data_IF_218996802267
#
_entry.id   IF_218996802267
#
_cell.length_a   1.000
_cell.length_b   1.000
_cell.length_c   1.000
_cell.angle_alpha   90.00
_cell.angle_beta   90.00
_cell.angle_gamma   90.00
#
_symmetry.space_group_name_H-M   'P 1'
#
loop_
_entity.id
_entity.type
_entity.pdbx_description
1 polymer ?
#
# COMPACT_ATOMS: atom_id res chain seq x y z
N UNK A 1 8.50 37.13 -43.48
CA UNK A 1 9.12 36.34 -43.84
C UNK A 1 8.61 34.72 -43.42
N UNK A 2 8.25 34.02 -44.41
CA UNK A 2 7.59 32.78 -44.86
C UNK A 2 9.02 31.17 -44.36
N UNK A 3 8.82 30.71 -43.11
CA UNK A 3 10.01 29.34 -43.32
C UNK A 3 8.90 28.24 -43.62
N UNK A 4 8.71 27.55 -44.72
CA UNK A 4 8.07 26.45 -45.17
C UNK A 4 9.09 25.33 -44.78
N UNK A 5 8.43 24.89 -43.52
CA UNK A 5 8.81 23.49 -43.01
C UNK A 5 8.87 22.17 -44.01
N UNK A 6 9.34 21.62 -44.58
CA UNK A 6 9.39 20.64 -45.31
C UNK A 6 9.15 19.05 -44.89
N UNK A 7 8.30 18.86 -44.68
CA UNK A 7 7.78 17.49 -43.58
C UNK A 7 8.42 16.11 -44.99
N UNK A 8 9.47 15.12 -44.58
CA UNK A 8 10.31 14.23 -44.90
C UNK A 8 8.55 13.02 -44.04
N UNK A 9 8.49 12.45 -45.10
CA UNK A 9 7.99 10.90 -45.07
C UNK A 9 9.09 9.69 -45.20
N UNK A 10 8.87 9.81 -44.09
CA UNK A 10 9.91 7.83 -43.72
C UNK A 10 9.32 6.73 -44.45
N UNK A 11 9.24 5.94 -45.35
CA UNK A 11 8.23 4.63 -45.70
C UNK A 11 9.18 3.27 -45.05
N UNK A 12 8.70 3.06 -43.73
CA UNK A 12 9.49 1.78 -43.09
C UNK A 12 8.91 0.50 -43.97
N UNK A 13 9.67 -0.28 -44.39
CA UNK A 13 9.15 -1.68 -44.88
C UNK A 13 9.21 -2.06 -43.74
N UNK A 14 7.56 -3.04 -44.00
CA UNK A 14 7.14 -4.05 -43.12
C UNK A 14 7.53 -5.76 -43.30
N UNK A 15 8.48 -6.41 -42.54
CA UNK A 15 9.05 -7.58 -43.33
C UNK A 15 7.99 -8.60 -42.25
N UNK A 16 7.71 -9.40 -42.47
CA UNK A 16 6.38 -10.60 -42.41
C UNK A 16 7.20 -11.36 -42.12
N UNK A 17 7.48 -12.41 -40.73
CA UNK A 17 8.06 -13.37 -40.75
C UNK A 17 6.91 -14.28 -40.46
N UNK A 18 6.61 -15.27 -41.30
CA UNK A 18 5.59 -16.42 -41.29
C UNK A 18 6.40 -17.39 -40.21
N UNK A 19 6.13 -17.81 -39.45
CA UNK A 19 6.19 -18.93 -38.46
C UNK A 19 5.55 -20.13 -38.56
N UNK A 20 5.82 -21.41 -39.19
CA UNK A 20 5.11 -22.18 -39.20
C UNK A 20 5.01 -23.18 -37.82
N UNK A 21 3.86 -23.32 -37.42
CA UNK A 21 3.25 -24.03 -36.17
C UNK A 21 3.41 -25.60 -36.89
N UNK A 22 4.14 -26.47 -36.59
CA UNK A 22 3.84 -27.84 -36.71
C UNK A 22 3.33 -28.85 -35.32
N UNK A 23 2.09 -28.82 -35.74
CA UNK A 23 1.29 -29.93 -34.61
C UNK A 23 1.58 -31.18 -34.76
N UNK A 24 2.52 -32.06 -33.88
CA UNK A 24 2.37 -33.26 -33.63
C UNK A 24 1.01 -33.60 -32.99
N UNK A 25 0.76 -34.52 -33.70
CA UNK A 25 -1.02 -35.53 -33.54
C UNK A 25 -0.04 -37.12 -32.64
N UNK A 26 -0.05 -37.10 -31.54
CA UNK A 26 -0.02 -38.66 -31.15
C UNK A 26 -1.36 -39.01 -30.63
N UNK A 27 -1.25 -40.40 -31.59
CA UNK A 27 -2.57 -40.90 -31.25
C UNK A 27 -3.46 -41.76 -30.48
N UNK A 28 -4.21 -42.71 -30.88
CA UNK A 28 -5.26 -43.14 -29.42
C UNK A 28 -4.29 -44.18 -29.39
N UNK A 29 -4.30 -44.74 -28.32
CA UNK A 29 -3.99 -46.42 -27.40
C UNK A 29 -5.31 -46.74 -26.96
N UNK A 30 -5.91 -47.47 -27.40
CA UNK A 30 -6.54 -48.33 -27.13
C UNK A 30 -6.32 -49.23 -25.69
N UNK A 31 -6.54 -49.45 -24.55
CA UNK A 31 -6.22 -50.39 -23.67
C UNK A 31 -7.49 -50.51 -22.49
N UNK A 32 -7.66 -51.81 -22.74
CA UNK A 32 -8.60 -52.34 -21.80
C UNK A 32 -8.18 -52.60 -20.23
N UNK A 33 -8.47 -51.71 -19.07
CA UNK A 33 -8.27 -52.53 -17.79
C UNK A 33 -8.81 -51.51 -16.91
N UNK A 34 -10.09 -52.66 -16.41
CA UNK A 34 -10.75 -52.42 -15.02
C UNK A 34 -10.08 -52.79 -14.19
N UNK A 35 -9.62 -51.82 -12.77
CA UNK A 35 -9.53 -52.33 -11.71
C UNK A 35 -10.47 -50.92 -10.81
N UNK A 36 -11.36 -51.23 -10.17
CA UNK A 36 -11.80 -51.22 -8.57
C UNK A 36 -11.41 -50.41 -8.44
N UNK A 37 -12.16 -48.78 -7.66
CA UNK A 37 -12.83 -48.54 -6.92
C UNK A 37 -11.81 -48.93 -5.51
N UNK A 38 -11.31 -47.63 -4.69
CA UNK A 38 -10.94 -47.24 -3.25
C UNK A 38 -11.06 -45.92 -3.04
N UNK A 39 -11.94 -45.78 -2.31
CA UNK A 39 -11.68 -44.06 -2.01
C UNK A 39 -11.16 -44.21 -0.57
N UNK A 40 -10.49 -43.38 -0.48
CA UNK A 40 -9.99 -43.58 1.36
C UNK A 40 -10.57 -42.36 2.16
N UNK A 41 -11.63 -42.56 2.81
CA UNK A 41 -12.34 -41.95 3.91
C UNK A 41 -10.88 -41.11 4.71
N UNK A 42 -11.63 -39.98 4.42
CA UNK A 42 -10.01 -38.75 5.79
C UNK A 42 -10.57 -39.05 7.04
N UNK A 43 -10.06 -39.76 7.87
CA UNK A 43 -10.24 -39.43 9.18
C UNK A 43 -10.07 -38.48 9.86
N UNK A 44 -10.81 -38.38 10.86
CA UNK A 44 -11.30 -37.31 11.66
C UNK A 44 -9.95 -37.52 12.55
N UNK A 45 -9.28 -36.30 12.88
CA UNK A 45 -8.26 -36.38 14.18
C UNK A 45 -9.16 -35.48 14.51
N UNK A 46 -10.00 -35.40 15.91
CA UNK A 46 -10.37 -34.52 16.68
C UNK A 46 -9.17 -34.25 18.06
N UNK A 47 -9.10 -32.71 17.69
CA UNK A 47 -8.02 -32.61 18.60
C UNK A 47 -8.61 -32.20 20.56
N UNK A 48 -8.22 -33.50 21.26
CA UNK A 48 -8.41 -33.13 22.98
C UNK A 48 -8.16 -32.20 22.92
N UNK A 49 -9.24 -31.37 23.56
CA UNK A 49 -8.51 -30.54 24.80
C UNK A 49 -8.27 -30.34 26.39
N UNK A 50 -7.07 -30.31 26.55
CA UNK A 50 -6.79 -30.64 27.93
C UNK A 50 -6.89 -29.24 28.34
N UNK A 51 -7.81 -29.32 29.72
CA UNK A 51 -7.90 -28.68 30.44
C UNK A 51 -7.24 -28.33 31.56
N UNK A 52 -6.30 -27.16 31.65
CA UNK A 52 -5.38 -27.15 32.35
C UNK A 52 -5.81 -25.95 33.89
N UNK A 53 -6.38 -26.29 34.79
CA UNK A 53 -7.12 -25.53 35.98
C UNK A 53 -5.85 -25.13 36.95
N UNK A 54 -6.30 -23.95 37.68
CA UNK A 54 -5.34 -23.89 38.97
C UNK A 54 -4.11 -22.85 38.86
N UNK A 55 -4.06 -21.93 39.23
CA UNK A 55 -3.95 -21.84 40.60
C UNK A 55 -4.22 -19.77 40.95
N UNK A 56 -5.17 -19.19 41.72
CA UNK A 56 -4.74 -17.93 41.60
C UNK A 56 -3.85 -18.09 43.55
N UNK A 57 -3.26 -17.06 43.53
CA UNK A 57 -2.55 -16.40 44.64
C UNK A 57 -3.31 -15.21 44.93
N UNK A 58 -4.11 -15.35 45.93
CA UNK A 58 -4.23 -14.18 47.08
C UNK A 58 -2.61 -13.72 47.91
N UNK A 59 -2.84 -12.68 47.63
CA UNK A 59 -1.41 -11.75 48.59
C UNK A 59 -2.50 -10.55 49.12
N UNK A 60 -2.38 -10.94 50.27
CA UNK A 60 -2.86 -9.51 51.49
C UNK A 60 -2.11 -8.26 51.38
N UNK A 61 -2.54 -6.98 51.58
CA UNK A 61 -1.68 -6.23 52.20
C UNK A 61 -1.18 -6.38 53.13
N UNK A 62 -0.01 -5.52 54.02
CA UNK A 62 0.26 -5.22 55.02
C UNK A 62 -0.29 -3.60 55.55
N UNK A 63 -0.88 -3.65 56.30
CA UNK A 63 -0.94 -1.97 57.04
C UNK A 63 0.13 -1.62 57.68
N UNK A 64 0.70 -0.29 57.37
CA UNK A 64 1.80 -0.05 58.42
C UNK A 64 2.18 1.35 58.18
N UNK A 65 1.07 1.79 59.49
CA UNK A 65 0.70 3.13 60.12
C UNK A 65 2.58 3.25 60.27
N UNK A 66 2.81 5.06 59.74
CA UNK A 66 4.24 5.30 60.19
C UNK A 66 4.09 6.80 60.51
N UNK A 67 3.74 8.10 61.11
CA UNK A 67 3.46 9.11 61.19
C UNK A 67 5.00 10.18 61.09
N UNK A 68 4.67 11.32 61.15
CA UNK A 68 5.80 12.33 60.90
C UNK A 68 6.67 13.01 60.37
N UNK A 69 6.59 14.16 59.82
CA UNK A 69 7.06 15.30 59.88
C UNK A 69 8.59 15.24 58.90
N UNK A 70 8.01 16.21 58.18
CA UNK A 70 9.44 16.87 57.33
C UNK A 70 8.79 17.86 56.05
N UNK A 71 8.74 19.20 56.65
CA UNK A 71 8.71 20.49 55.60
C UNK A 71 10.13 20.47 54.34
N UNK A 72 10.13 20.27 53.63
CA UNK A 72 10.79 21.47 52.95
C UNK A 72 10.29 21.35 51.43
N UNK A 73 9.53 22.82 51.37
CA UNK A 73 9.22 23.79 50.36
C UNK A 73 10.67 23.49 49.28
N UNK A 74 10.86 22.66 47.86
CA UNK A 74 11.38 23.31 46.65
C UNK A 74 10.46 23.21 45.41
N UNK A 75 10.01 24.00 44.73
CA UNK A 75 9.36 24.20 43.50
C UNK A 75 10.28 23.51 42.77
N UNK A 76 9.99 22.06 42.44
CA UNK A 76 10.27 21.47 41.19
C UNK A 76 9.85 22.18 39.76
N UNK A 77 10.75 22.56 38.94
CA UNK A 77 10.35 23.17 38.36
C UNK A 77 9.87 22.35 37.08
N UNK A 78 8.80 22.11 36.53
CA UNK A 78 8.18 22.07 35.33
C UNK A 78 9.12 22.47 34.28
N UNK A 79 9.83 21.42 33.97
CA UNK A 79 10.27 21.35 32.74
C UNK A 79 9.76 21.90 31.37
N UNK A 80 9.20 23.22 30.81
CA UNK A 80 8.37 23.49 29.62
C UNK A 80 9.46 22.73 28.55
N UNK A 81 8.21 21.54 27.59
CA UNK A 81 9.25 21.52 26.55
C UNK A 81 9.21 22.37 25.79
N UNK A 82 10.79 22.94 25.63
CA UNK A 82 11.42 23.92 24.63
C UNK A 82 10.49 23.69 23.21
N UNK A 83 9.62 24.82 22.75
CA UNK A 83 9.22 24.94 21.53
C UNK A 83 10.12 25.29 20.66
N UNK A 84 10.87 24.79 20.16
CA UNK A 84 11.76 25.02 19.06
C UNK A 84 11.11 25.66 18.00
N UNK A 85 10.74 27.18 18.29
CA UNK A 85 10.40 27.85 17.39
C UNK A 85 11.48 28.26 16.45
N UNK A 86 11.87 26.98 15.71
CA UNK A 86 12.93 27.67 14.59
C UNK A 86 11.90 28.28 13.75
N UNK A 87 11.67 29.16 13.46
CA UNK A 87 10.98 29.85 12.36
C UNK A 87 11.99 29.51 11.04
N UNK A 88 12.28 28.81 10.83
CA UNK A 88 12.86 28.17 9.14
C UNK A 88 12.14 27.38 8.40
N UNK A 89 12.18 27.40 7.28
CA UNK A 89 11.12 26.53 6.22
C UNK A 89 12.03 25.28 6.77
N UNK A 90 11.32 24.38 7.25
CA UNK A 90 11.61 22.99 7.15
C UNK A 90 11.62 22.21 6.14
N UNK A 91 12.68 21.64 5.68
CA UNK A 91 13.44 20.90 4.36
C UNK A 91 12.22 19.86 3.97
N UNK A 92 12.20 19.76 2.67
CA UNK A 92 11.94 18.51 2.25
C UNK A 92 11.87 17.20 3.07
N UNK A 93 10.86 16.15 3.34
CA UNK A 93 11.31 14.87 3.71
C UNK A 93 12.45 14.20 2.97
N UNK A 94 13.31 13.69 3.23
CA UNK A 94 14.26 12.66 2.60
C UNK A 94 13.73 11.44 2.73
N UNK A 95 13.87 10.18 1.92
CA UNK A 95 13.18 8.87 1.41
C UNK A 95 13.46 8.43 2.82
N UNK A 96 14.83 8.57 3.68
CA UNK A 96 14.75 7.36 4.53
C UNK A 96 14.15 8.51 5.91
N UNK A 97 13.37 9.50 5.58
CA UNK A 97 12.42 10.20 6.81
C UNK A 97 11.22 10.01 7.14
N UNK A 98 10.98 8.78 6.26
CA UNK A 98 9.85 8.70 5.95
C UNK A 98 9.33 7.09 5.13
N UNK A 99 8.23 6.89 6.49
CA UNK A 99 7.70 5.47 6.32
C UNK A 99 6.46 5.68 5.77
N UNK A 100 5.92 4.57 4.50
CA UNK A 100 4.90 4.55 4.21
C UNK A 100 4.03 3.07 4.11
N UNK A 101 2.43 3.21 4.07
CA UNK A 101 1.98 1.86 5.02
C UNK A 101 0.77 2.26 3.93
N UNK A 102 -0.12 1.15 3.25
CA UNK A 102 -1.25 1.32 2.98
C UNK A 102 -2.90 0.46 3.53
N UNK A 103 -3.44 0.95 3.34
CA UNK A 103 -4.74 0.19 3.90
C UNK A 103 -6.20 0.86 3.19
N UNK A 104 -7.37 -0.59 2.80
CA UNK A 104 -8.01 0.10 2.15
C UNK A 104 -9.14 0.90 2.34
N UNK A 105 -9.63 2.42 1.76
CA UNK A 105 -10.15 3.54 2.49
C UNK A 105 -11.39 2.91 3.21
N UNK A 106 -11.63 3.18 4.15
CA UNK A 106 -13.23 2.41 4.72
C UNK A 106 -14.58 3.12 3.97
N UNK A 107 -14.77 4.44 3.22
CA UNK A 107 -15.47 4.88 2.42
C UNK A 107 -14.67 4.56 1.33
N UNK A 108 -15.49 3.68 -0.03
CA UNK A 108 -15.29 3.59 -1.30
C UNK A 108 -16.13 4.78 -1.99
N UNK A 109 -15.73 5.11 -3.10
CA UNK A 109 -16.88 6.04 -4.30
C UNK A 109 -18.24 5.27 -4.79
N UNK A 110 -19.07 5.84 -4.39
CA UNK A 110 -20.35 5.14 -4.61
C UNK A 110 -20.63 4.96 -6.45
N UNK A 111 -21.06 3.45 -6.44
CA UNK A 111 -20.61 2.59 -7.38
C UNK A 111 -19.99 1.34 -7.59
N UNK A 112 -20.28 0.81 -8.29
CA UNK A 112 -19.83 -0.82 -8.68
C UNK A 112 -18.49 -0.44 -9.47
N UNK A 113 -16.86 -1.23 -9.01
CA UNK A 113 -16.17 -0.84 -9.58
C UNK A 113 -15.40 -0.22 -9.37
N UNK A 114 -15.36 0.53 -7.79
CA UNK A 114 -14.54 1.52 -7.73
C UNK A 114 -13.76 0.93 -6.46
N UNK A 115 -12.28 0.94 -6.03
CA UNK A 115 -11.76 0.85 -5.35
C UNK A 115 -11.16 2.05 -4.58
N UNK A 116 -10.55 2.15 -3.85
CA UNK A 116 -10.10 3.28 -2.81
C UNK A 116 -9.07 2.95 -2.05
N UNK A 117 -7.66 3.22 -2.12
CA UNK A 117 -6.74 2.79 -1.20
C UNK A 117 -6.26 4.37 -0.20
N UNK A 118 -5.92 4.41 1.25
CA UNK A 118 -5.51 5.08 1.68
C UNK A 118 -3.80 4.98 1.68
N UNK A 119 -2.60 5.85 1.41
CA UNK A 119 -1.31 5.50 1.63
C UNK A 119 -1.12 6.44 3.10
N UNK A 120 -0.70 6.30 4.23
CA UNK A 120 -0.44 6.90 5.17
C UNK A 120 1.37 7.09 5.34
N UNK A 121 1.85 8.49 5.50
CA UNK A 121 2.87 8.59 5.13
C UNK A 121 3.53 9.30 6.70
N UNK A 122 4.36 8.41 7.34
CA UNK A 122 4.92 8.65 8.81
C UNK A 122 6.57 9.23 8.73
N UNK A 123 6.77 10.55 9.21
CA UNK A 123 7.49 11.13 9.76
C UNK A 123 8.20 9.94 10.41
N UNK A 124 9.52 9.45 10.52
CA UNK A 124 10.08 8.46 11.53
C UNK A 124 11.53 8.96 11.75
N UNK A 125 11.81 10.26 11.56
CA UNK A 125 13.17 10.75 11.55
C UNK A 125 13.00 12.00 12.91
N UNK A 126 14.17 12.30 13.65
CA UNK A 126 13.78 13.23 14.74
C UNK A 126 13.90 14.90 14.51
N UNK A 127 13.94 15.27 13.30
CA UNK A 127 13.30 16.62 12.62
C UNK A 127 12.08 16.96 11.80
N UNK A 128 11.46 17.89 11.92
CA UNK A 128 10.56 18.34 11.12
C UNK A 128 10.63 18.44 9.57
N UNK A 129 9.94 17.98 8.79
CA UNK A 129 10.68 18.30 7.54
C UNK A 129 8.55 17.95 7.28
N UNK A 130 8.84 18.48 5.67
CA UNK A 130 7.97 18.86 4.51
C UNK A 130 7.64 18.09 3.34
N UNK A 131 6.42 17.60 3.16
CA UNK A 131 5.35 16.62 1.99
C UNK A 131 5.00 17.60 1.11
N UNK A 132 4.89 17.15 -0.28
CA UNK A 132 4.69 18.14 -1.08
C UNK A 132 3.64 17.53 -2.43
N UNK A 133 3.31 18.15 -2.82
CA UNK A 133 2.61 17.85 -4.33
C UNK A 133 1.74 16.72 -4.16
N UNK A 134 1.57 15.68 -5.46
CA UNK A 134 0.53 14.75 -6.00
C UNK A 134 2.05 13.31 -5.89
N UNK A 135 0.87 12.09 -5.66
CA UNK A 135 2.25 11.17 -5.57
C UNK A 135 2.49 10.49 -7.28
N UNK A 136 3.63 9.95 -7.44
CA UNK A 136 3.80 9.00 -8.76
C UNK A 136 3.10 7.64 -8.04
N UNK A 137 2.55 6.73 -8.64
CA UNK A 137 1.96 5.39 -8.44
C UNK A 137 2.50 4.26 -9.49
N UNK A 138 3.12 3.26 -8.89
CA UNK A 138 3.30 2.32 -10.09
C UNK A 138 3.24 0.86 -9.32
N UNK A 139 2.48 -0.03 -9.74
CA UNK A 139 2.12 -1.29 -9.32
C UNK A 139 3.59 -2.03 -9.41
N UNK A 140 4.01 -3.07 -8.57
CA UNK A 140 5.00 -3.92 -8.12
C UNK A 140 4.16 -5.40 -7.66
N UNK A 141 5.99 -6.52 -7.99
CA UNK A 141 5.92 -7.50 -7.55
C UNK A 141 6.26 -7.26 -5.86
N UNK A 142 6.24 -8.17 -4.76
CA UNK A 142 6.64 -8.15 -3.40
C UNK A 142 8.18 -8.09 -3.62
N UNK A 143 8.68 -7.30 -2.79
CA UNK A 143 10.54 -7.11 -3.12
C UNK A 143 11.59 -6.44 -4.06
N UNK A 144 10.73 -6.25 -5.08
CA UNK A 144 10.74 -5.60 -6.38
C UNK A 144 11.11 -3.93 -6.54
N UNK A 145 10.66 -3.12 -6.12
CA UNK A 145 10.31 -1.69 -6.02
C UNK A 145 10.70 -0.99 -7.35
N UNK A 146 12.04 -1.20 -7.68
CA UNK A 146 12.83 -0.92 -8.98
C UNK A 146 11.96 -1.43 -10.41
N UNK A 147 11.39 -2.58 -10.51
CA UNK A 147 10.60 -3.37 -11.09
C UNK A 147 9.07 -2.99 -11.36
N UNK A 148 8.73 -1.85 -11.13
CA UNK A 148 7.13 -1.53 -11.16
C UNK A 148 6.62 -0.99 -12.60
N UNK A 149 5.68 -1.14 -12.31
CA UNK A 149 4.77 -1.02 -13.95
C UNK A 149 4.61 0.60 -13.75
N UNK A 150 4.93 1.64 -14.26
CA UNK A 150 4.20 3.02 -13.93
C UNK A 150 2.46 3.22 -13.66
N UNK A 151 1.78 3.29 -13.58
CA UNK A 151 0.33 3.58 -13.46
C UNK A 151 0.10 5.37 -13.64
N UNK A 152 -0.73 6.06 -14.71
CA UNK A 152 -1.04 7.14 -15.48
C UNK A 152 -1.74 7.56 -14.30
N UNK A 153 -1.69 8.59 -13.26
CA UNK A 153 -2.62 9.53 -12.42
C UNK A 153 -2.83 10.64 -12.70
N UNK A 154 -3.90 10.67 -12.28
CA UNK A 154 -4.72 11.78 -12.99
C UNK A 154 -4.90 12.50 -11.27
N UNK A 155 -3.91 13.87 -11.07
CA UNK A 155 -4.10 14.31 -9.94
C UNK A 155 -5.37 15.19 -9.74
N UNK A 156 -5.81 15.00 -8.52
CA UNK A 156 -7.12 15.63 -8.21
C UNK A 156 -6.95 16.54 -6.51
N UNK A 157 -7.21 17.78 -6.78
CA UNK A 157 -7.21 18.79 -5.34
C UNK A 157 -5.91 19.68 -5.87
N UNK A 158 -5.87 20.94 -4.66
CA UNK A 158 -4.87 21.62 -4.57
C UNK A 158 -3.91 20.97 -3.84
N UNK A 159 -2.48 21.01 -4.23
CA UNK A 159 -1.35 20.82 -3.53
C UNK A 159 -0.63 21.77 -2.67
N UNK A 160 -0.95 21.40 -1.04
CA UNK A 160 -0.47 22.40 -0.08
C UNK A 160 0.79 21.65 0.41
N UNK A 161 1.73 22.36 0.60
CA UNK A 161 2.80 22.13 1.80
C UNK A 161 2.06 21.29 3.29
N UNK A 162 2.63 19.98 3.49
CA UNK A 162 2.55 19.52 4.88
C UNK A 162 3.52 19.41 5.71
N UNK A 163 3.81 19.98 6.77
CA UNK A 163 4.73 20.16 7.51
C UNK A 163 4.53 18.78 8.66
N UNK A 164 5.35 17.74 8.72
CA UNK A 164 5.52 16.65 9.61
C UNK A 164 6.41 17.26 10.71
N UNK A 165 5.86 17.21 11.27
CA UNK A 165 6.76 17.13 13.54
C UNK A 165 7.58 15.78 13.40
N UNK A 166 8.68 15.34 14.11
CA UNK A 166 8.83 14.05 14.75
C UNK A 166 7.36 12.91 14.58
N UNK A 167 7.33 11.80 14.05
CA UNK A 167 6.37 11.11 14.60
C UNK A 167 4.96 11.74 13.70
N UNK A 168 5.08 12.61 13.03
CA UNK A 168 3.66 13.38 12.48
C UNK A 168 3.27 12.49 10.92
N UNK A 169 2.33 12.48 10.57
CA UNK A 169 1.16 11.84 9.43
C UNK A 169 0.94 12.62 8.54
N UNK A 170 1.03 12.47 7.32
CA UNK A 170 -0.16 12.80 6.12
C UNK A 170 -0.43 11.40 5.07
N UNK A 171 -1.59 12.04 4.50
CA UNK A 171 -2.01 11.07 4.21
C UNK A 171 -2.34 11.57 2.28
N UNK A 172 -2.70 10.53 1.33
CA UNK A 172 -2.97 10.58 0.10
C UNK A 172 -4.30 9.28 0.11
N UNK A 173 -5.02 9.86 -1.02
CA UNK A 173 -6.32 8.74 -1.32
C UNK A 173 -5.70 8.58 -2.69
N UNK A 174 -5.98 7.16 -2.90
CA UNK A 174 -5.74 6.34 -4.23
C UNK A 174 -7.06 5.84 -4.78
N UNK A 175 -7.41 6.64 -6.06
CA UNK A 175 -8.94 5.67 -6.58
C UNK A 175 -8.67 5.06 -8.05
N UNK A 176 -9.29 3.74 -7.97
CA UNK A 176 -9.02 3.39 -9.25
C UNK A 176 -10.36 2.26 -9.52
N UNK A 177 -10.12 1.68 -11.13
CA UNK A 177 -11.13 1.08 -11.19
C UNK A 177 -10.85 -0.44 -10.81
N UNK A 178 -11.74 -1.11 -10.01
CA UNK A 178 -11.72 -2.23 -9.32
C UNK A 178 -11.87 -3.18 -10.42
N UNK A 179 -11.03 -4.33 -10.66
CA UNK A 179 -11.83 -5.41 -11.35
C UNK A 179 -13.11 -6.18 -10.71
N UNK A 180 -13.96 -6.48 -11.41
CA UNK A 180 -15.15 -7.06 -11.34
C UNK A 180 -15.02 -8.53 -11.55
N UNK A 181 -16.11 -9.18 -11.09
CA UNK A 181 -16.19 -10.24 -10.93
C UNK A 181 -15.51 -11.54 -9.67
N UNK A 182 -15.71 -12.51 -10.05
CA UNK A 182 -14.69 -14.31 -9.15
C UNK A 182 -13.85 -14.44 -9.91
N UNK A 183 -12.94 -15.04 -9.46
CA UNK A 183 -12.01 -15.77 -10.17
C UNK A 183 -11.22 -14.72 -11.03
N UNK A 184 -11.22 -15.60 -12.00
CA UNK A 184 -10.24 -13.93 -13.05
C UNK A 184 -10.51 -12.39 -13.30
N UNK A 185 -11.86 -12.37 -12.77
CA UNK A 185 -12.51 -11.19 -12.78
C UNK A 185 -12.06 -10.72 -14.01
N UNK A 186 -12.96 -9.25 -14.65
CA UNK A 186 -12.91 -8.73 -15.50
C UNK A 186 -13.22 -7.41 -15.51
N UNK A 187 -12.31 -6.64 -16.82
CA UNK A 187 -12.59 -4.55 -16.58
C UNK A 187 -13.69 -4.45 -17.22
N UNK A 188 -14.68 -3.39 -16.88
CA UNK A 188 -15.71 -2.61 -17.35
C UNK A 188 -14.95 -2.20 -19.04
N UNK A 189 -14.14 -2.08 -18.98
CA UNK A 189 -13.45 -0.97 -19.90
C UNK A 189 -13.55 -2.44 -21.75
N UNK A 190 -13.06 -3.51 -21.00
CA UNK A 190 -12.45 -4.59 -21.96
C UNK A 190 -10.71 -4.78 -21.45
N UNK A 191 -10.33 -4.01 -20.85
CA UNK A 191 -8.76 -4.24 -20.81
C UNK A 191 -8.37 -5.72 -19.63
N UNK A 192 -7.58 -5.87 -19.83
CA UNK A 192 -7.57 -7.32 -19.31
C UNK A 192 -6.71 -6.69 -17.65
N UNK A 193 -7.61 -7.31 -16.35
CA UNK A 193 -7.27 -7.18 -15.15
C UNK A 193 -5.41 -7.12 -14.79
N UNK A 194 -5.66 -6.04 -13.93
CA UNK A 194 -4.44 -6.13 -13.39
C UNK A 194 -4.38 -6.23 -12.10
N UNK A 195 -3.22 -6.99 -11.38
CA UNK A 195 -3.01 -7.12 -9.91
C UNK A 195 -2.21 -6.88 -9.60
N UNK A 196 -1.62 -6.10 -8.42
CA UNK A 196 0.07 -5.96 -7.87
C UNK A 196 -0.96 -6.52 -6.59
N UNK A 197 0.46 -7.05 -6.09
CA UNK A 197 0.56 -7.36 -4.31
C UNK A 197 1.12 -6.04 -3.92
N UNK A 198 1.79 -5.09 -4.30
CA UNK A 198 2.28 -3.78 -3.86
C UNK A 198 2.43 -2.57 -5.00
N UNK A 199 2.25 -1.48 -4.12
CA UNK A 199 2.52 0.03 -5.10
C UNK A 199 3.31 0.42 -4.59
N UNK A 200 4.46 1.04 -5.66
CA UNK A 200 5.22 2.12 -5.41
C UNK A 200 4.70 3.39 -5.36
N UNK A 201 4.98 3.74 -3.98
CA UNK A 201 4.14 5.58 -4.08
C UNK A 201 5.43 6.59 -3.94
N UNK A 202 5.56 7.07 -4.77
CA UNK A 202 6.83 8.42 -4.29
C UNK A 202 6.56 9.65 -4.56
N UNK A 203 6.67 11.00 -3.32
CA UNK A 203 6.17 12.02 -3.37
C UNK A 203 7.43 12.68 -3.56
N UNK A 204 7.22 13.78 -4.31
CA UNK A 204 8.72 14.83 -4.75
C UNK A 204 9.41 15.48 -3.53
N UNK A 205 10.30 15.26 -3.23
CA UNK A 205 11.39 15.19 -2.21
C UNK A 205 11.68 14.24 -1.71
N UNK A 206 10.31 13.36 -1.23
CA UNK A 206 10.57 12.36 -0.20
C UNK A 206 10.77 10.74 -0.71
N UNK A 207 10.96 10.85 -1.78
CA UNK A 207 11.40 9.31 -2.25
C UNK A 207 9.97 8.71 -2.65
N UNK A 208 10.65 7.21 -3.42
CA UNK A 208 9.84 6.01 -3.61
C UNK A 208 9.49 5.13 -2.77
N UNK A 209 8.62 4.65 -2.26
CA UNK A 209 7.65 3.50 -1.43
C UNK A 209 7.29 2.71 -1.33
N UNK A 210 8.01 1.47 -1.10
CA UNK A 210 6.73 0.08 -1.78
C UNK A 210 5.40 0.09 -0.43
N UNK A 211 4.33 -0.01 -0.65
CA UNK A 211 3.12 -0.59 0.09
C UNK A 211 2.51 -1.67 0.07
N UNK A 212 2.13 -2.05 1.18
CA UNK A 212 1.02 -3.47 0.40
C UNK A 212 -0.15 -2.91 1.55
N UNK A 213 -1.42 -3.50 0.58
CA UNK A 213 -2.53 -3.39 1.75
C UNK A 213 -2.14 -4.54 2.50
N UNK A 214 -3.75 -4.25 3.59
CA UNK A 214 -3.03 -5.08 4.95
C UNK A 214 -4.12 -6.21 4.63
N UNK A 215 -5.09 -6.61 3.46
CA UNK A 215 -6.21 -7.28 3.78
C UNK A 215 -6.05 -7.43 1.94
N UNK A 216 -5.32 -7.58 1.62
CA UNK A 216 -5.45 -7.58 -0.15
C UNK A 216 -4.44 -7.73 -1.14
N UNK A 217 -4.76 -7.53 -2.66
CA UNK A 217 -3.82 -7.03 -3.25
C UNK A 217 -4.79 -5.76 -4.15
N UNK A 218 -3.80 -5.18 -4.85
CA UNK A 218 -4.24 -4.12 -5.67
C UNK A 218 -5.09 -4.54 -7.14
N UNK A 219 -5.86 -4.92 -6.80
CA UNK A 219 -6.97 -5.52 -8.17
C UNK A 219 -7.36 -4.13 -8.74
N UNK A 220 -6.67 -3.66 -10.22
CA UNK A 220 -7.00 -3.03 -10.60
C UNK A 220 -7.36 -2.94 -12.44
N UNK A 221 -8.34 -1.76 -13.15
CA UNK A 221 -8.21 -1.87 -14.47
C UNK A 221 -7.93 -0.73 -15.45
N UNK A 222 -6.91 -0.83 -16.30
CA UNK A 222 -7.08 0.48 -17.33
C UNK A 222 -5.22 0.87 -17.07
N UNK A 223 -4.80 0.50 -15.50
CA UNK A 223 -3.15 0.65 -15.46
C UNK A 223 -3.67 2.69 -15.08
N UNK A 224 -4.54 2.69 -14.83
CA UNK A 224 -4.83 4.00 -14.14
C UNK A 224 -5.40 4.71 -12.98
N UNK A 225 -5.08 5.33 -11.86
CA UNK A 225 -5.18 5.86 -10.77
C UNK A 225 -5.47 7.37 -10.52
N UNK A 226 -6.66 7.74 -10.17
CA UNK A 226 -6.74 9.16 -9.04
C UNK A 226 -6.36 9.45 -8.19
N UNK A 227 -5.01 10.60 -7.78
CA UNK A 227 -4.33 10.50 -6.56
C UNK A 227 -4.88 11.88 -6.46
N UNK A 228 -5.31 12.16 -4.41
CA UNK A 228 -5.34 13.28 -4.11
C UNK A 228 -3.98 13.87 -3.61
N UNK A 229 -3.69 15.26 -3.67
CA UNK A 229 -2.40 15.57 -3.17
C UNK A 229 -2.08 15.46 -1.91
N UNK A 230 -0.88 15.12 -1.27
CA UNK A 230 -0.72 15.11 0.17
C UNK A 230 -1.22 15.60 1.19
N UNK A 231 -2.32 15.60 1.84
CA UNK A 231 -2.60 16.12 2.83
C UNK A 231 -2.42 16.30 4.36
N UNK A 232 -2.47 16.86 5.33
CA UNK A 232 -2.61 16.20 7.05
C UNK A 232 -3.99 16.05 7.26
N UNK A 233 -4.99 16.16 6.90
CA UNK A 233 -5.71 15.27 7.29
C UNK A 233 -6.04 13.82 6.49
N UNK A 234 -6.42 13.06 7.55
CA UNK A 234 -6.53 11.78 6.47
C UNK A 234 -8.56 11.79 6.09
N UNK A 235 -8.10 11.50 4.54
CA UNK A 235 -8.89 10.53 4.09
C UNK A 235 -10.35 9.62 4.28
N UNK A 236 -11.04 9.92 4.61
CA UNK A 236 -12.39 9.09 4.19
C UNK A 236 -12.50 7.95 3.17
#
# INVERSE_FOLDING_TARGET
MHHRNTIRLAASATAVIAAALSLTACGPGDGDGAAKTSSPTPAATTPSRTASTTASPTATPPSASGSSGGTSTAPSAAASPASDTSSGTAPACSPSAVEATASQAADRPDGTGTGAAIVEFTNVSGHACVLRGHPSVGGAGNGSPEHNIPLKVTAVGTASPVRLAPGGKAWVKLTFHQVQGEGDGYCVSGAKPAVYPTLVVGLPGAGAHQVALSDGEFAECDNTVTATAVSAAKPS
#
